data_IF_759593286767
#
_entry.id   IF_759593286767
#
_cell.length_a   1.000
_cell.length_b   1.000
_cell.length_c   1.000
_cell.angle_alpha   90.00
_cell.angle_beta   90.00
_cell.angle_gamma   90.00
#
_symmetry.space_group_name_H-M   'P 1'
#
loop_
_entity.id
_entity.type
_entity.pdbx_description
1 polymer ?
#
# COMPACT_ATOMS: atom_id res chain seq x y z
N UNK A 1 8.61 62.53 -22.72
CA UNK A 1 10.50 62.98 -23.40
C UNK A 1 11.43 62.60 -21.85
N UNK A 2 12.23 61.52 -22.15
CA UNK A 2 12.68 60.53 -23.57
C UNK A 2 12.80 59.68 -23.47
N UNK A 3 12.72 59.40 -24.96
CA UNK A 3 12.72 57.29 -25.18
C UNK A 3 13.71 56.89 -25.88
N UNK A 4 13.96 55.85 -25.50
CA UNK A 4 14.61 54.47 -26.79
C UNK A 4 14.66 53.14 -25.61
N UNK A 5 14.08 52.11 -26.20
CA UNK A 5 13.78 51.43 -27.26
C UNK A 5 15.44 50.72 -27.61
N UNK A 6 15.55 49.54 -27.86
CA UNK A 6 14.77 48.41 -28.53
C UNK A 6 15.89 47.20 -28.86
N UNK A 7 14.87 46.10 -28.14
CA UNK A 7 15.86 44.78 -29.43
C UNK A 7 15.26 43.76 -29.52
N UNK A 8 14.56 43.46 -30.26
CA UNK A 8 14.13 41.71 -30.25
C UNK A 8 14.55 41.07 -31.15
N UNK A 9 14.85 39.39 -31.15
CA UNK A 9 15.53 38.86 -32.04
C UNK A 9 14.14 37.62 -32.09
N UNK A 10 13.41 36.99 -32.62
CA UNK A 10 13.19 35.46 -33.08
C UNK A 10 13.54 34.73 -33.85
N UNK A 11 13.87 32.98 -33.08
CA UNK A 11 14.71 32.51 -33.60
C UNK A 11 13.48 31.05 -32.93
N UNK A 12 12.92 29.82 -33.47
CA UNK A 12 12.86 28.78 -33.48
C UNK A 12 13.26 27.53 -33.10
N UNK A 13 12.83 26.88 -32.62
CA UNK A 13 13.59 25.12 -32.24
C UNK A 13 15.05 24.34 -32.77
N UNK A 14 15.29 24.15 -31.60
CA UNK A 14 16.11 22.03 -31.90
C UNK A 14 16.26 21.78 -30.74
N UNK A 15 15.11 20.36 -30.34
CA UNK A 15 15.68 19.88 -29.16
C UNK A 15 17.02 18.91 -29.41
N UNK A 16 17.80 18.22 -27.99
CA UNK A 16 17.71 16.93 -28.21
C UNK A 16 17.33 16.28 -26.62
N UNK A 17 16.16 15.56 -26.96
CA UNK A 17 16.08 14.24 -26.20
C UNK A 17 17.37 13.43 -26.27
N UNK A 18 17.99 13.19 -25.01
CA UNK A 18 18.65 12.58 -24.29
C UNK A 18 18.43 12.28 -23.07
N UNK A 19 18.32 11.34 -22.33
CA UNK A 19 18.70 10.75 -20.86
C UNK A 19 17.71 10.63 -20.17
N UNK A 20 16.49 9.55 -20.86
CA UNK A 20 15.57 9.02 -19.51
C UNK A 20 15.85 7.50 -19.35
N UNK A 21 16.91 7.42 -18.13
CA UNK A 21 17.65 5.59 -18.24
C UNK A 21 16.69 5.36 -17.09
N UNK A 22 15.66 4.16 -17.65
CA UNK A 22 14.90 2.67 -17.41
C UNK A 22 15.87 2.56 -15.65
N UNK A 23 14.20 3.02 -15.18
CA UNK A 23 13.55 2.49 -13.66
C UNK A 23 12.85 1.41 -14.01
N UNK A 24 12.74 -0.14 -14.84
CA UNK A 24 11.33 -0.85 -14.64
C UNK A 24 11.52 -1.38 -13.37
N UNK A 25 10.23 -0.72 -12.41
CA UNK A 25 10.16 -1.68 -11.33
C UNK A 25 8.32 -2.13 -11.42
N UNK A 26 8.50 -3.43 -11.53
CA UNK A 26 7.34 -4.80 -11.83
C UNK A 26 6.20 -3.85 -10.76
N UNK A 27 5.55 -3.08 -11.24
CA UNK A 27 3.93 -2.94 -10.25
C UNK A 27 2.60 -2.66 -11.17
N UNK A 28 1.80 -3.63 -10.93
CA UNK A 28 0.99 -4.09 -12.19
C UNK A 28 1.24 -4.73 -13.69
N UNK A 29 0.27 -6.28 -13.11
CA UNK A 29 0.32 -6.98 -14.39
C UNK A 29 -0.99 -6.09 -15.16
N UNK A 30 -0.07 -5.57 -16.21
CA UNK A 30 -0.24 -5.28 -17.47
C UNK A 30 -0.14 -6.27 -18.62
N UNK A 31 -0.70 -7.28 -18.77
CA UNK A 31 -0.15 -8.24 -20.13
C UNK A 31 -0.32 -7.00 -21.41
N UNK A 32 1.16 -6.95 -21.45
CA UNK A 32 0.90 -6.45 -22.91
C UNK A 32 1.98 -7.86 -23.69
N UNK A 33 0.99 -8.38 -24.15
CA UNK A 33 1.34 -9.85 -25.50
C UNK A 33 1.93 -8.99 -26.62
N UNK A 34 3.24 -8.81 -26.73
CA UNK A 34 4.42 -8.98 -27.39
C UNK A 34 4.18 -9.98 -28.48
N UNK A 35 3.54 -9.20 -29.38
CA UNK A 35 3.43 -10.28 -31.14
C UNK A 35 5.14 -10.55 -31.56
N UNK A 36 6.30 -10.77 -31.14
CA UNK A 36 7.16 -11.06 -31.94
C UNK A 36 8.20 -11.72 -30.86
N UNK A 37 7.93 -12.59 -30.44
CA UNK A 37 8.98 -13.74 -29.34
C UNK A 37 10.50 -13.30 -29.99
N UNK A 38 11.36 -12.89 -28.62
CA UNK A 38 12.64 -13.49 -28.47
C UNK A 38 12.97 -12.52 -27.36
N UNK A 39 14.01 -13.58 -26.51
CA UNK A 39 14.65 -13.16 -25.39
C UNK A 39 15.91 -11.94 -26.18
N UNK A 40 15.63 -11.12 -25.03
CA UNK A 40 16.96 -10.52 -25.04
C UNK A 40 17.74 -9.97 -23.69
N UNK A 41 18.88 -10.53 -23.02
CA UNK A 41 19.68 -10.58 -21.95
C UNK A 41 21.09 -9.72 -22.12
N UNK A 42 20.55 -9.15 -21.00
CA UNK A 42 21.80 -7.57 -21.00
C UNK A 42 22.35 -7.64 -19.33
N UNK A 43 23.60 -7.45 -19.22
CA UNK A 43 24.33 -7.53 -18.03
C UNK A 43 24.95 -6.39 -17.99
N UNK A 44 24.84 -5.65 -16.44
CA UNK A 44 24.87 -3.97 -15.94
C UNK A 44 26.27 -4.56 -15.13
N UNK A 45 27.35 -3.26 -15.59
CA UNK A 45 28.62 -3.19 -14.41
C UNK A 45 28.20 -2.23 -13.68
N UNK A 46 28.88 -2.53 -12.72
CA UNK A 46 29.02 -1.39 -11.06
C UNK A 46 29.28 0.04 -11.51
N UNK A 47 29.28 0.99 -11.59
CA UNK A 47 30.07 1.73 -11.13
C UNK A 47 29.59 3.06 -9.68
N UNK A 48 30.41 2.48 -8.75
CA UNK A 48 30.19 3.27 -7.40
C UNK A 48 30.87 4.97 -7.54
N UNK A 49 30.26 5.87 -7.49
CA UNK A 49 30.92 7.05 -7.15
C UNK A 49 29.99 7.91 -5.62
N UNK A 50 31.17 7.89 -5.08
CA UNK A 50 31.01 8.84 -3.24
C UNK A 50 30.81 9.95 -3.53
N UNK A 51 30.12 10.63 -2.33
CA UNK A 51 30.36 12.03 -2.41
C UNK A 51 31.09 12.64 -0.93
N UNK A 52 31.78 13.30 -1.51
CA UNK A 52 32.74 13.79 -0.33
C UNK A 52 31.71 15.24 0.66
N UNK A 53 31.92 14.80 2.12
CA UNK A 53 31.27 16.13 2.96
C UNK A 53 32.33 17.25 2.95
N UNK A 54 32.25 18.67 2.65
CA UNK A 54 32.72 19.38 3.11
C UNK A 54 31.31 21.05 3.80
N UNK A 55 31.14 21.07 4.97
CA UNK A 55 30.90 22.28 5.39
C UNK A 55 31.61 23.76 5.57
N UNK A 56 30.71 24.48 5.79
CA UNK A 56 31.19 25.19 6.58
C UNK A 56 30.32 26.67 7.21
N UNK A 57 30.17 26.64 8.53
CA UNK A 57 29.19 27.45 9.17
C UNK A 57 29.42 28.73 9.01
N UNK A 58 28.19 30.11 9.32
CA UNK A 58 28.41 31.12 9.70
C UNK A 58 27.23 31.62 10.13
N UNK A 59 27.49 32.29 11.61
CA UNK A 59 26.24 32.73 12.13
C UNK A 59 26.32 34.31 11.99
N UNK A 60 25.54 34.59 11.74
CA UNK A 60 24.69 36.64 12.00
C UNK A 60 24.12 36.53 12.64
N UNK A 61 24.88 37.61 13.77
CA UNK A 61 23.48 38.32 15.15
C UNK A 61 23.32 39.69 14.30
N UNK A 62 22.08 40.18 13.87
CA UNK A 62 21.72 40.93 14.03
C UNK A 62 20.65 41.90 14.55
N UNK A 63 21.18 42.80 15.41
CA UNK A 63 20.47 43.03 16.68
C UNK A 63 19.34 44.06 16.22
N UNK A 64 17.95 44.20 16.22
CA UNK A 64 17.23 45.47 16.20
C UNK A 64 16.83 46.44 17.23
N UNK A 65 16.91 47.59 17.06
CA UNK A 65 16.44 48.54 18.43
C UNK A 65 14.87 48.37 18.81
N UNK A 66 14.34 49.20 20.09
CA UNK A 66 13.59 48.96 20.18
C UNK A 66 12.46 49.25 19.91
N UNK A 67 11.34 49.46 19.39
CA UNK A 67 10.02 49.98 19.02
C UNK A 67 8.96 50.35 20.05
N UNK A 68 8.52 51.19 20.62
CA UNK A 68 7.51 51.56 21.70
C UNK A 68 6.10 51.17 21.53
N UNK A 69 5.79 50.02 22.43
CA UNK A 69 3.96 49.77 22.44
C UNK A 69 2.95 50.78 22.20
N UNK A 70 2.17 50.84 21.67
CA UNK A 70 0.73 51.43 21.98
C UNK A 70 -0.49 50.68 21.30
N UNK A 71 -0.91 49.99 22.49
CA UNK A 71 -1.89 48.99 22.43
C UNK A 71 -3.04 49.63 22.31
N UNK A 72 -3.86 49.56 21.63
CA UNK A 72 -5.32 49.81 20.85
C UNK A 72 -5.61 48.29 20.64
N UNK A 73 -6.57 48.04 22.05
CA UNK A 73 -7.28 47.18 22.09
C UNK A 73 -9.19 46.78 21.60
N UNK A 74 -8.69 45.83 20.36
CA UNK A 74 -10.47 45.62 19.52
C UNK A 74 -10.25 44.58 20.57
N UNK A 75 -11.57 44.57 20.39
CA UNK A 75 -12.19 43.04 21.15
C UNK A 75 -12.35 42.05 20.28
N UNK A 76 -11.56 41.05 20.05
CA UNK A 76 -11.61 39.57 19.25
C UNK A 76 -12.25 39.25 19.88
N UNK A 77 -13.01 38.37 19.65
CA UNK A 77 -14.12 37.24 19.89
C UNK A 77 -12.57 35.84 20.20
N UNK A 78 -12.45 35.52 21.45
CA UNK A 78 -11.40 34.10 21.59
C UNK A 78 -11.96 32.77 20.88
N UNK A 79 -11.54 33.24 19.00
CA UNK A 79 -11.05 31.97 18.71
C UNK A 79 -11.13 30.74 19.73
N UNK A 80 -11.42 29.91 19.53
CA UNK A 80 -10.86 28.47 20.10
C UNK A 80 -9.87 27.93 19.42
N UNK A 81 -9.00 28.10 20.30
CA UNK A 81 -7.29 26.96 19.59
C UNK A 81 -8.04 25.90 19.02
N UNK A 82 -7.56 25.98 17.70
CA UNK A 82 -7.49 25.00 16.83
C UNK A 82 -6.62 23.55 16.71
N UNK A 83 -7.29 23.10 17.72
CA UNK A 83 -6.03 21.65 18.07
C UNK A 83 -5.45 21.41 16.48
N UNK A 84 -4.38 21.32 16.59
CA UNK A 84 -3.60 20.67 15.35
C UNK A 84 -3.84 19.18 14.74
N UNK A 85 -4.46 18.89 13.72
CA UNK A 85 -4.38 17.58 13.45
C UNK A 85 -3.69 16.38 13.87
N UNK A 86 -4.10 15.33 14.31
CA UNK A 86 -3.25 14.43 14.25
C UNK A 86 -2.56 13.92 12.83
N UNK A 87 -1.59 13.04 12.88
CA UNK A 87 -0.87 12.49 11.95
C UNK A 87 -1.71 11.24 11.26
N UNK A 88 -2.87 10.60 12.44
CA UNK A 88 -4.20 9.78 12.00
C UNK A 88 -4.62 10.73 10.74
N UNK A 89 -4.99 11.84 11.24
CA UNK A 89 -6.27 12.74 10.46
C UNK A 89 -5.68 13.45 9.18
N UNK A 90 -4.32 14.05 9.38
CA UNK A 90 -3.60 14.36 8.07
C UNK A 90 -3.44 13.04 7.08
N UNK A 91 -3.09 12.26 7.19
CA UNK A 91 -3.48 10.86 6.17
C UNK A 91 -4.50 10.73 5.70
N UNK A 92 -5.61 10.80 6.22
CA UNK A 92 -7.10 10.42 6.04
C UNK A 92 -7.15 11.55 5.12
N UNK A 93 -6.83 12.47 5.27
CA UNK A 93 -6.92 14.57 4.37
C UNK A 93 -6.60 13.68 3.39
N UNK A 94 -5.01 13.54 3.72
CA UNK A 94 -4.23 13.30 1.78
C UNK A 94 -4.91 12.58 1.24
N UNK A 95 -5.50 10.99 1.61
CA UNK A 95 -5.97 10.35 0.63
C UNK A 95 -7.70 10.56 0.35
N UNK A 96 -8.51 11.96 0.99
CA UNK A 96 -9.92 11.90 0.74
C UNK A 96 -9.50 13.39 -0.55
N UNK A 97 -8.45 14.05 0.02
CA UNK A 97 -8.11 14.85 -1.37
C UNK A 97 -7.61 14.28 -3.09
N UNK A 98 -6.99 12.47 -2.42
CA UNK A 98 -6.32 12.57 -3.70
C UNK A 98 -7.93 11.94 -4.63
N UNK A 99 -8.98 11.85 -3.90
CA UNK A 99 -10.40 11.44 -4.54
C UNK A 99 -10.99 12.29 -5.51
N UNK A 100 -10.76 12.63 -7.17
CA UNK A 100 -11.29 13.32 -7.31
C UNK A 100 -12.93 13.89 -7.53
N UNK A 101 -13.45 14.41 -7.98
CA UNK A 101 -14.70 15.00 -7.92
C UNK A 101 -15.66 14.06 -8.47
N UNK A 102 -15.10 13.15 -9.72
CA UNK A 102 -16.15 11.95 -10.32
C UNK A 102 -15.99 10.94 -9.46
N UNK A 103 -15.27 10.77 -8.39
CA UNK A 103 -14.88 9.27 -7.31
C UNK A 103 -13.34 8.85 -7.90
N UNK A 104 -13.09 8.86 -8.62
CA UNK A 104 -11.68 7.94 -8.59
C UNK A 104 -10.13 8.63 -8.34
N UNK A 105 -9.76 7.74 -8.04
CA UNK A 105 -8.25 8.33 -7.85
C UNK A 105 -7.09 8.04 -9.31
N UNK A 106 -6.26 9.11 -9.24
CA UNK A 106 -5.60 8.63 -10.27
C UNK A 106 -4.04 7.26 -10.50
N UNK A 107 -4.36 6.95 -11.37
CA UNK A 107 -2.41 6.06 -11.71
C UNK A 107 -1.37 7.08 -10.80
N UNK A 108 -0.38 6.10 -10.82
CA UNK A 108 0.91 6.64 -9.94
C UNK A 108 1.58 7.03 -11.44
N UNK A 109 1.16 6.33 -12.30
CA UNK A 109 2.31 6.49 -13.52
C UNK A 109 0.90 7.26 -14.80
N UNK A 110 0.20 7.31 -14.88
CA UNK A 110 -0.84 8.04 -15.83
C UNK A 110 -1.95 8.96 -15.08
N UNK A 111 -2.25 9.91 -15.92
CA UNK A 111 -3.24 10.75 -15.59
C UNK A 111 -4.79 10.49 -15.82
N UNK A 112 -5.18 8.50 -15.80
CA UNK A 112 -5.79 7.57 -15.85
C UNK A 112 -6.82 7.45 -14.44
N UNK A 113 -8.00 7.06 -14.56
CA UNK A 113 -8.27 6.51 -13.44
C UNK A 113 -7.86 5.29 -12.99
N UNK A 114 -7.85 5.00 -11.58
CA UNK A 114 -7.14 3.33 -11.09
C UNK A 114 -8.77 3.04 -10.49
N UNK A 115 -8.95 1.59 -11.02
CA UNK A 115 -9.70 1.13 -10.13
C UNK A 115 -9.59 0.34 -8.41
N UNK A 116 -7.84 -0.34 -8.42
CA UNK A 116 -7.11 -0.69 -7.60
C UNK A 116 -7.00 0.27 -6.31
N UNK A 117 -6.99 1.93 -7.16
CA UNK A 117 -5.86 2.72 -6.17
C UNK A 117 -7.29 3.55 -5.50
N UNK A 118 -8.39 3.54 -6.12
CA UNK A 118 -9.84 3.32 -6.01
C UNK A 118 -10.22 2.99 -4.69
N UNK A 119 -10.03 1.36 -5.09
CA UNK A 119 -10.59 0.61 -3.65
C UNK A 119 -9.86 0.65 -2.50
N UNK A 120 -8.46 0.43 -2.83
CA UNK A 120 -7.76 0.27 -1.47
C UNK A 120 -8.09 1.95 -1.05
N UNK A 121 -8.32 3.09 -1.85
CA UNK A 121 -8.54 4.47 -0.65
C UNK A 121 -9.49 4.19 -0.31
N UNK A 122 -10.57 4.05 -0.78
CA UNK A 122 -12.14 3.25 0.13
C UNK A 122 -11.87 2.53 1.03
N UNK A 123 -11.43 1.56 1.25
CA UNK A 123 -10.88 1.31 2.49
C UNK A 123 -10.17 1.59 3.49
N UNK A 124 -8.85 2.39 3.13
CA UNK A 124 -8.28 2.91 3.71
C UNK A 124 -8.94 4.08 4.20
N UNK A 125 -9.55 4.68 3.82
CA UNK A 125 -10.31 5.98 4.62
C UNK A 125 -11.83 5.48 5.53
N UNK A 126 -12.24 4.29 5.20
CA UNK A 126 -13.22 3.41 5.88
C UNK A 126 -12.68 2.99 7.42
N UNK A 127 -11.01 2.46 7.06
CA UNK A 127 -10.94 1.90 8.29
C UNK A 127 -10.25 3.19 9.46
N UNK A 128 -10.30 4.09 9.06
CA UNK A 128 -10.24 5.54 10.13
C UNK A 128 -11.12 5.48 10.88
N UNK A 129 -12.21 5.42 10.77
CA UNK A 129 -13.56 5.52 11.23
C UNK A 129 -13.76 7.12 11.61
N UNK A 130 -13.12 7.88 10.50
CA UNK A 130 -13.50 9.25 10.61
C UNK A 130 -14.42 9.92 10.31
N UNK A 131 -15.29 10.15 10.56
CA UNK A 131 -17.01 10.68 10.25
C UNK A 131 -16.99 12.10 9.48
N UNK A 132 -15.75 12.64 9.55
CA UNK A 132 -16.09 14.15 9.27
C UNK A 132 -16.72 14.25 7.75
N UNK A 133 -17.18 15.41 7.42
CA UNK A 133 -17.45 15.49 5.93
C UNK A 133 -16.85 15.45 4.62
N UNK A 134 -15.40 15.74 4.78
CA UNK A 134 -14.58 15.55 4.21
C UNK A 134 -14.29 14.19 3.42
N UNK A 135 -13.93 13.01 4.50
CA UNK A 135 -14.00 11.52 4.68
C UNK A 135 -14.68 10.95 3.84
N UNK A 136 -16.11 11.06 4.51
CA UNK A 136 -17.24 10.50 4.49
C UNK A 136 -17.83 10.67 2.88
N UNK A 137 -17.52 12.31 2.19
CA UNK A 137 -17.60 12.46 0.70
C UNK A 137 -16.87 12.03 -0.28
N UNK A 138 -15.69 11.97 0.33
CA UNK A 138 -14.33 11.37 -0.81
C UNK A 138 -15.00 9.66 -0.82
N UNK A 139 -14.90 8.96 0.36
CA UNK A 139 -15.62 7.72 0.69
C UNK A 139 -16.35 7.30 0.08
N UNK A 140 -17.58 8.14 -0.04
CA UNK A 140 -19.00 7.94 -0.78
C UNK A 140 -18.64 8.35 -2.25
N UNK A 141 -17.87 8.84 -2.43
CA UNK A 141 -17.88 9.38 -4.25
C UNK A 141 -16.67 7.89 -4.67
N UNK A 142 -15.63 7.25 -3.73
CA UNK A 142 -15.08 6.01 -4.12
C UNK A 142 -16.01 5.04 -4.49
N UNK A 143 -16.46 4.62 -3.59
CA UNK A 143 -17.27 3.57 -3.33
C UNK A 143 -18.73 3.72 -4.28
N UNK A 144 -18.96 5.01 -5.20
CA UNK A 144 -19.94 5.30 -6.23
C UNK A 144 -19.70 4.93 -7.41
N UNK A 145 -18.16 5.54 -7.50
CA UNK A 145 -17.32 4.86 -8.86
C UNK A 145 -16.94 3.66 -8.94
N UNK A 146 -16.76 2.73 -7.67
CA UNK A 146 -16.08 1.35 -8.26
C UNK A 146 -17.68 0.64 -8.35
N UNK A 147 -18.74 1.02 -7.61
CA UNK A 147 -19.95 0.70 -8.17
C UNK A 147 -20.02 0.90 -9.63
N UNK A 148 -19.90 1.37 -10.30
CA UNK A 148 -20.55 1.75 -11.49
C UNK A 148 -19.24 1.17 -12.45
N UNK A 149 -18.32 0.86 -12.20
CA UNK A 149 -17.07 0.00 -12.93
C UNK A 149 -16.79 -1.32 -12.10
N UNK A 150 -17.24 -1.92 -11.53
CA UNK A 150 -17.04 -3.41 -10.97
C UNK A 150 -16.49 -4.47 -12.22
N UNK A 151 -17.46 -4.42 -13.19
CA UNK A 151 -16.47 -6.02 -14.35
C UNK A 151 -15.64 -4.93 -15.17
N UNK A 152 -15.35 -3.89 -15.00
CA UNK A 152 -14.18 -3.07 -15.90
C UNK A 152 -13.04 -3.34 -14.71
N UNK A 153 -12.68 -3.05 -13.56
CA UNK A 153 -11.74 -3.46 -12.41
C UNK A 153 -12.07 -5.29 -12.55
N UNK A 154 -13.05 -6.12 -12.42
CA UNK A 154 -12.42 -7.75 -12.35
C UNK A 154 -11.86 -8.42 -13.37
N UNK A 155 -12.52 -7.73 -14.83
CA UNK A 155 -12.27 -8.50 -15.75
C UNK A 155 -11.83 -7.71 -17.32
N UNK A 156 -11.24 -6.34 -16.99
CA UNK A 156 -11.49 -5.38 -18.33
C UNK A 156 -12.58 -5.38 -18.78
N UNK A 157 -13.66 -5.51 -18.42
CA UNK A 157 -14.96 -5.41 -19.03
C UNK A 157 -15.60 -6.66 -20.02
N UNK A 158 -14.53 -7.36 -19.82
CA UNK A 158 -15.01 -9.09 -19.97
C UNK A 158 -16.44 -9.78 -20.13
N UNK A 159 -16.75 -10.65 -20.51
CA UNK A 159 -17.69 -11.87 -19.77
C UNK A 159 -17.34 -12.18 -18.28
N UNK A 160 -18.05 -11.88 -17.54
CA UNK A 160 -17.60 -12.35 -15.97
C UNK A 160 -17.83 -13.52 -16.13
N UNK A 161 -16.36 -14.57 -15.86
CA UNK A 161 -16.61 -15.99 -15.46
C UNK A 161 -15.52 -16.13 -14.55
N UNK A 162 -15.77 -17.05 -13.97
CA UNK A 162 -14.44 -18.18 -12.61
C UNK A 162 -13.11 -17.68 -13.12
N UNK A 163 -13.07 -17.90 -14.43
CA UNK A 163 -11.85 -18.07 -15.29
C UNK A 163 -10.46 -16.90 -15.68
N UNK A 164 -11.80 -15.51 -15.27
CA UNK A 164 -11.42 -14.21 -16.35
C UNK A 164 -11.12 -13.37 -14.77
N UNK A 165 -11.67 -13.32 -14.04
CA UNK A 165 -12.71 -12.66 -12.87
C UNK A 165 -11.01 -12.48 -12.05
N UNK A 166 -10.75 -11.67 -11.69
CA UNK A 166 -9.48 -11.49 -10.81
C UNK A 166 -9.58 -11.42 -9.40
N UNK A 167 -9.17 -12.32 -8.79
CA UNK A 167 -9.78 -12.51 -7.37
C UNK A 167 -9.21 -11.71 -6.20
N UNK A 168 -8.43 -10.65 -6.72
CA UNK A 168 -7.81 -9.86 -5.60
C UNK A 168 -8.51 -8.09 -5.63
N UNK A 169 -9.04 -8.32 -7.49
CA UNK A 169 -10.05 -7.57 -7.59
C UNK A 169 -11.40 -7.38 -6.65
N UNK A 170 -11.65 -8.66 -6.48
CA UNK A 170 -13.00 -8.93 -6.44
C UNK A 170 -12.61 -8.81 -4.73
N UNK A 171 -11.25 -9.27 -4.24
CA UNK A 171 -11.48 -8.96 -2.84
C UNK A 171 -11.49 -8.07 -2.55
N UNK A 172 -10.91 -7.05 -3.06
CA UNK A 172 -10.76 -5.39 -3.03
C UNK A 172 -11.95 -4.98 -2.51
N UNK A 173 -12.92 -5.87 -3.89
CA UNK A 173 -14.09 -5.00 -3.59
C UNK A 173 -15.18 -5.43 -2.65
N UNK A 174 -15.22 -6.16 -2.43
CA UNK A 174 -15.97 -6.86 -1.51
C UNK A 174 -15.54 -6.64 0.21
N UNK A 175 -14.30 -6.21 0.21
CA UNK A 175 -13.60 -5.88 1.60
C UNK A 175 -14.20 -4.08 1.41
N UNK A 176 -14.06 -3.07 0.55
CA UNK A 176 -14.85 -1.88 0.30
C UNK A 176 -16.13 -1.95 0.63
N UNK A 177 -17.28 -2.75 -0.06
CA UNK A 177 -18.46 -2.74 -0.03
C UNK A 177 -18.81 -3.07 1.57
N UNK A 178 -17.76 -4.23 2.54
CA UNK A 178 -18.48 -4.15 3.70
C UNK A 178 -17.53 -3.24 4.32
N UNK A 179 -16.77 -2.46 4.21
CA UNK A 179 -16.03 -1.34 5.59
C UNK A 179 -16.60 -0.28 4.83
N UNK A 180 -17.11 0.41 3.87
CA UNK A 180 -17.49 1.86 3.76
C UNK A 180 -18.74 1.68 4.07
N UNK A 181 -19.52 0.56 4.07
CA UNK A 181 -20.84 0.75 4.05
C UNK A 181 -21.71 1.60 2.94
N UNK A 182 -21.35 2.09 1.86
CA UNK A 182 -21.96 2.86 0.90
C UNK A 182 -22.71 2.15 0.05
N UNK A 183 -24.39 2.08 0.04
CA UNK A 183 -25.41 1.47 -0.52
C UNK A 183 -24.97 1.27 -2.02
N UNK A 184 -24.70 2.14 -3.06
CA UNK A 184 -24.29 1.56 -4.33
C UNK A 184 -23.34 0.13 -4.46
N UNK A 185 -22.28 0.14 -3.16
CA UNK A 185 -21.35 -0.65 -3.75
C UNK A 185 -21.70 -2.18 -2.56
N UNK A 186 -22.27 -1.74 -1.12
CA UNK A 186 -22.65 -2.54 -0.69
C UNK A 186 -23.52 -3.61 -0.84
N UNK A 187 -24.83 -3.02 -1.81
CA UNK A 187 -25.72 -3.97 -2.45
C UNK A 187 -25.14 -5.00 -3.46
N UNK A 188 -24.19 -4.76 -3.73
CA UNK A 188 -23.16 -5.52 -4.84
C UNK A 188 -22.15 -6.95 -4.10
N UNK A 189 -22.66 -7.10 -2.29
CA UNK A 189 -21.46 -7.70 -1.60
C UNK A 189 -21.93 -9.26 -2.04
N UNK A 190 -22.92 -9.43 -2.20
CA UNK A 190 -23.54 -11.19 -2.65
C UNK A 190 -23.08 -11.57 -3.42
N UNK A 191 -23.15 -10.71 -4.97
CA UNK A 191 -22.63 -10.62 -6.19
C UNK A 191 -20.99 -10.90 -5.92
N UNK A 192 -20.49 -10.01 -5.69
CA UNK A 192 -18.84 -9.66 -5.25
C UNK A 192 -18.38 -11.43 -4.51
N UNK A 193 -19.09 -11.62 -3.39
CA UNK A 193 -18.87 -12.26 -2.28
C UNK A 193 -18.84 -13.87 -3.61
N UNK A 194 -20.12 -14.25 -4.57
CA UNK A 194 -19.90 -15.54 -5.00
C UNK A 194 -19.67 -15.55 -6.22
N UNK A 195 -19.02 -14.65 -6.57
CA UNK A 195 -18.04 -14.71 -8.04
C UNK A 195 -16.45 -14.99 -7.44
N UNK A 196 -16.13 -14.19 -6.33
CA UNK A 196 -14.89 -14.61 -5.84
C UNK A 196 -14.70 -15.87 -5.11
N UNK A 197 -15.50 -16.74 -4.84
CA UNK A 197 -15.81 -18.32 -4.35
C UNK A 197 -15.66 -18.74 -5.88
N UNK A 198 -16.61 -18.18 -6.94
CA UNK A 198 -16.50 -19.11 -8.05
C UNK A 198 -15.16 -19.06 -8.62
N UNK A 199 -13.97 -18.34 -8.58
CA UNK A 199 -12.35 -18.05 -8.96
C UNK A 199 -12.04 -19.03 -8.52
N UNK A 200 -12.08 -20.20 -7.43
CA UNK A 200 -11.80 -21.11 -6.79
C UNK A 200 -10.92 -22.06 -7.70
N UNK A 201 -9.65 -22.48 -8.40
CA UNK A 201 -9.29 -23.51 -9.12
C UNK A 201 -9.70 -24.88 -8.03
N UNK A 202 -10.67 -25.44 -8.52
CA UNK A 202 -10.86 -27.27 -7.70
C UNK A 202 -10.00 -27.94 -8.06
N UNK A 203 -9.22 -27.93 -9.20
CA UNK A 203 -8.36 -29.24 -9.17
C UNK A 203 -7.00 -28.79 -10.13
N UNK A 204 -5.83 -29.62 -10.17
CA UNK A 204 -4.92 -29.62 -10.80
C UNK A 204 -3.45 -28.76 -9.70
N UNK A 205 -2.30 -28.32 -10.16
CA UNK A 205 -1.57 -28.31 -9.16
C UNK A 205 -1.75 -26.78 -8.43
N UNK A 206 -3.04 -25.92 -8.74
CA UNK A 206 -3.13 -25.13 -8.29
C UNK A 206 -4.47 -25.19 -7.25
N UNK A 207 -5.15 -26.43 -6.96
CA UNK A 207 -6.44 -26.50 -6.45
C UNK A 207 -6.12 -26.12 -4.84
N UNK A 208 -7.05 -25.03 -4.80
CA UNK A 208 -7.62 -24.33 -3.75
C UNK A 208 -7.15 -22.78 -3.85
N UNK A 209 -6.16 -22.84 -4.59
CA UNK A 209 -6.25 -21.39 -5.14
C UNK A 209 -6.94 -20.48 -5.54
N UNK A 210 -7.74 -19.10 -4.96
CA UNK A 210 -8.29 -18.13 -5.69
C UNK A 210 -7.80 -17.48 -6.95
N UNK A 211 -8.38 -17.48 -8.35
CA UNK A 211 -7.98 -16.75 -9.35
C UNK A 211 -7.23 -17.64 -10.32
N UNK A 212 -7.33 -17.27 -11.30
CA UNK A 212 -6.25 -18.50 -12.82
C UNK A 212 -5.56 -17.79 -13.90
N UNK A 213 -4.84 -16.63 -13.15
CA UNK A 213 -3.76 -15.55 -13.27
C UNK A 213 -2.62 -16.50 -12.94
N UNK A 214 -1.69 -16.25 -13.68
CA UNK A 214 -0.12 -16.51 -13.19
C UNK A 214 -0.26 -16.49 -11.69
N UNK A 215 0.38 -17.29 -10.71
CA UNK A 215 0.65 -16.80 -9.36
C UNK A 215 2.06 -16.59 -9.10
N UNK A 216 2.99 -16.49 -10.52
CA UNK A 216 4.20 -16.17 -9.49
C UNK A 216 4.87 -15.30 -9.03
N UNK A 217 4.04 -14.31 -8.88
CA UNK A 217 4.35 -12.66 -8.35
C UNK A 217 3.02 -12.41 -7.25
N UNK A 218 2.28 -13.08 -7.11
CA UNK A 218 1.14 -12.68 -6.15
C UNK A 218 0.16 -13.73 -5.69
N UNK A 219 0.51 -15.11 -6.08
CA UNK A 219 -0.52 -16.27 -5.00
C UNK A 219 -0.98 -16.11 -3.71
N UNK A 220 0.08 -16.50 -2.85
CA UNK A 220 -0.31 -15.90 -1.47
C UNK A 220 -0.54 -14.57 -1.12
N UNK A 221 -0.43 -13.68 -1.45
CA UNK A 221 -0.61 -12.27 -1.43
C UNK A 221 -2.67 -12.22 -1.77
N UNK A 222 -2.63 -12.53 -3.64
CA UNK A 222 -3.94 -12.55 -3.09
C UNK A 222 -4.79 -13.78 -2.65
N UNK A 223 -4.43 -15.15 -2.34
CA UNK A 223 -4.87 -15.79 -1.09
C UNK A 223 -5.14 -15.60 0.17
N UNK A 224 -4.17 -14.77 0.48
CA UNK A 224 -4.55 -13.92 2.09
C UNK A 224 -5.37 -12.86 1.77
N UNK A 225 -5.32 -12.13 0.89
CA UNK A 225 -6.54 -11.04 0.39
C UNK A 225 -7.88 -11.24 0.26
N UNK A 226 -8.01 -12.68 -0.56
CA UNK A 226 -9.22 -13.26 -0.67
C UNK A 226 -9.84 -14.04 0.46
N UNK A 227 -9.46 -14.88 1.21
CA UNK A 227 -9.79 -15.49 2.54
C UNK A 227 -10.21 -14.40 3.35
N UNK A 228 -9.53 -12.90 3.81
CA UNK A 228 -9.90 -12.16 4.65
C UNK A 228 -10.99 -11.63 4.09
N UNK A 229 -11.32 -11.16 2.78
CA UNK A 229 -12.29 -11.12 2.57
C UNK A 229 -13.71 -11.46 2.49
N UNK A 230 -13.66 -12.81 2.31
CA UNK A 230 -14.87 -13.79 2.27
C UNK A 230 -15.39 -14.45 3.73
N UNK A 231 -14.10 -14.04 4.76
CA UNK A 231 -14.62 -14.23 6.36
C UNK A 231 -15.26 -12.75 6.74
N UNK A 232 -14.70 -11.67 6.04
CA UNK A 232 -15.08 -10.60 6.25
C UNK A 232 -16.75 -10.32 6.11
N UNK A 233 -16.89 -10.96 4.96
CA UNK A 233 -18.18 -11.16 4.39
C UNK A 233 -19.69 -11.88 4.96
N UNK A 234 -18.56 -12.89 6.12
CA UNK A 234 -19.46 -13.76 7.43
C UNK A 234 -19.65 -15.13 5.65
N UNK A 235 -18.62 -15.65 5.17
CA UNK A 235 -18.60 -16.80 4.83
C UNK A 235 -17.35 -17.64 6.26
N UNK A 236 -18.26 -18.89 6.66
CA UNK A 236 -18.07 -19.22 7.91
C UNK A 236 -16.42 -19.95 7.65
N UNK A 237 -15.39 -20.11 8.74
CA UNK A 237 -14.39 -20.87 8.38
C UNK A 237 -14.39 -21.95 7.73
N UNK A 238 -15.27 -22.69 8.45
CA UNK A 238 -15.93 -23.96 8.44
C UNK A 238 -15.78 -24.38 7.21
N UNK A 239 -16.31 -23.46 6.23
CA UNK A 239 -16.61 -23.92 4.48
C UNK A 239 -14.94 -24.62 3.75
N UNK A 240 -15.62 -25.45 2.85
CA UNK A 240 -15.02 -26.57 2.75
C UNK A 240 -14.06 -26.14 1.56
N UNK A 241 -14.83 -24.86 1.26
CA UNK A 241 -13.49 -24.13 0.13
C UNK A 241 -12.80 -22.95 0.59
N UNK A 242 -13.37 -22.68 1.74
CA UNK A 242 -11.97 -21.87 2.65
C UNK A 242 -11.34 -22.79 3.34
N UNK A 243 -11.65 -24.02 3.69
CA UNK A 243 -10.41 -24.87 4.32
C UNK A 243 -9.34 -25.38 3.58
N UNK A 244 -10.14 -24.97 1.86
CA UNK A 244 -9.03 -26.09 0.71
C UNK A 244 -8.10 -24.63 0.31
N UNK A 245 -8.47 -23.25 0.37
CA UNK A 245 -7.73 -21.98 0.39
C UNK A 245 -6.88 -21.98 1.14
N UNK A 246 -7.07 -22.29 2.30
CA UNK A 246 -6.15 -22.51 3.68
C UNK A 246 -4.98 -23.43 3.60
N UNK A 247 -5.39 -24.85 2.95
CA UNK A 247 -4.57 -25.70 2.85
C UNK A 247 -3.71 -25.47 1.51
N UNK A 248 -4.18 -24.60 0.31
CA UNK A 248 -2.89 -24.21 -0.44
C UNK A 248 -2.42 -23.32 0.18
N UNK A 249 -2.58 -22.25 1.02
CA UNK A 249 -1.84 -20.71 1.55
C UNK A 249 -0.47 -21.91 2.51
N UNK A 250 -1.18 -22.56 3.33
CA UNK A 250 -0.04 -23.47 4.16
C UNK A 250 1.05 -24.04 3.52
N UNK A 251 0.31 -24.52 2.30
CA UNK A 251 1.59 -25.49 1.33
C UNK A 251 2.34 -24.57 0.55
N UNK A 252 2.46 -23.08 0.75
CA UNK A 252 3.29 -22.16 0.24
C UNK A 252 4.37 -21.69 1.18
N UNK A 253 3.98 -22.40 2.55
CA UNK A 253 5.50 -21.95 3.51
C UNK A 253 6.66 -23.02 3.16
N UNK A 254 7.76 -22.21 3.32
CA UNK A 254 8.97 -22.89 3.09
C UNK A 254 9.69 -23.29 4.65
N UNK A 255 10.53 -23.98 4.31
CA UNK A 255 10.77 -24.72 5.49
C UNK A 255 11.58 -23.72 6.50
N UNK A 256 12.09 -22.36 6.28
CA UNK A 256 12.44 -21.52 6.90
C UNK A 256 11.62 -20.64 7.47
N UNK A 257 10.44 -20.85 7.47
CA UNK A 257 8.79 -20.52 8.08
C UNK A 257 8.30 -19.14 7.31
N UNK A 258 9.35 -18.81 6.01
CA UNK A 258 8.42 -17.61 5.02
C UNK A 258 7.54 -18.22 3.83
N UNK A 259 6.94 -17.29 3.54
CA UNK A 259 6.11 -18.09 2.02
C UNK A 259 6.70 -17.24 1.22
N UNK A 260 6.66 -18.42 0.09
CA UNK A 260 6.33 -18.19 -1.33
C UNK A 260 4.96 -17.30 -1.81
N UNK A 261 5.25 -16.92 -3.06
CA UNK A 261 4.07 -16.03 -3.86
C UNK A 261 3.62 -17.70 -4.54
N UNK A 262 4.23 -18.49 -4.85
CA UNK A 262 3.63 -20.04 -5.47
C UNK A 262 5.10 -21.10 -5.82
N UNK A 263 4.98 -22.24 -4.39
CA UNK A 263 6.01 -22.70 -4.70
C UNK A 263 5.99 -23.65 -5.64
N UNK A 264 4.98 -23.98 -6.49
CA UNK A 264 5.07 -24.65 -8.27
C UNK A 264 6.31 -23.63 -9.13
N UNK A 265 6.15 -22.37 -8.86
CA UNK A 265 6.51 -21.50 -10.12
C UNK A 265 8.17 -20.89 -9.33
N UNK A 266 8.21 -20.90 -8.25
CA UNK A 266 9.40 -19.80 -7.28
C UNK A 266 9.22 -21.07 -6.13
N UNK A 267 9.88 -21.43 -6.09
CA UNK A 267 11.17 -22.59 -4.80
C UNK A 267 11.28 -21.77 -4.04
N UNK A 268 10.98 -22.77 -2.83
CA UNK A 268 11.83 -22.31 -1.53
C UNK A 268 13.68 -21.80 -1.68
N UNK A 269 14.08 -22.27 -2.65
CA UNK A 269 15.64 -21.81 -2.77
C UNK A 269 15.94 -20.72 -3.53
N UNK A 270 15.02 -20.17 -3.70
CA UNK A 270 15.46 -18.64 -4.59
C UNK A 270 15.47 -17.87 -3.67
N UNK A 271 16.05 -16.42 -4.22
CA UNK A 271 16.90 -15.43 -3.26
C UNK A 271 15.99 -14.79 -3.75
N UNK A 272 15.02 -13.81 -2.93
CA UNK A 272 14.05 -12.77 -2.81
C UNK A 272 14.87 -11.71 -3.63
N UNK A 273 16.16 -11.04 -3.70
CA UNK A 273 16.43 -9.61 -4.52
C UNK A 273 16.62 -10.57 -6.43
N UNK A 274 16.36 -12.11 -6.64
CA UNK A 274 16.06 -11.89 -8.08
C UNK A 274 14.64 -12.66 -8.23
N UNK A 275 13.78 -11.86 -6.85
CA UNK A 275 11.59 -12.17 -7.34
C UNK A 275 12.03 -14.18 -7.01
N UNK A 276 12.90 -14.92 -6.31
CA UNK A 276 13.00 -15.76 -6.09
C UNK A 276 12.45 -16.21 -4.74
N UNK A 277 12.27 -17.27 -4.19
CA UNK A 277 12.16 -17.87 -2.88
C UNK A 277 10.73 -17.21 -1.75
N UNK A 278 11.03 -17.77 -0.57
CA UNK A 278 9.90 -17.17 0.23
C UNK A 278 10.28 -15.53 0.64
N UNK A 279 9.42 -14.53 0.38
CA UNK A 279 9.28 -13.04 0.54
C UNK A 279 8.43 -12.24 1.81
N UNK A 280 8.67 -10.92 2.11
CA UNK A 280 8.08 -10.12 2.77
C UNK A 280 6.87 -9.86 2.71
N UNK A 281 6.13 -9.51 2.04
CA UNK A 281 4.81 -9.79 1.21
C UNK A 281 4.04 -11.18 1.32
N UNK A 282 4.25 -11.74 0.69
CA UNK A 282 3.76 -13.34 0.69
C UNK A 282 3.49 -13.28 2.31
N UNK A 283 5.04 -13.57 3.10
CA UNK A 283 4.89 -13.85 4.81
C UNK A 283 3.77 -13.15 5.13
N UNK A 284 3.73 -11.89 5.05
CA UNK A 284 2.51 -10.96 5.86
C UNK A 284 1.05 -11.15 5.41
N UNK A 285 0.88 -11.53 3.72
CA UNK A 285 -0.46 -11.55 3.76
C UNK A 285 -0.52 -13.24 4.02
N UNK A 286 0.00 -13.85 4.39
CA UNK A 286 -0.03 -15.21 4.31
C UNK A 286 -0.91 -15.00 6.01
N UNK A 287 -0.03 -14.25 7.00
CA UNK A 287 -0.46 -14.46 8.33
C UNK A 287 -1.85 -13.12 8.02
N UNK A 288 -2.27 -12.31 6.96
CA UNK A 288 -3.61 -11.94 6.94
C UNK A 288 -4.40 -13.31 6.41
N UNK A 289 -4.02 -13.94 5.70
CA UNK A 289 -5.25 -15.02 5.20
C UNK A 289 -5.30 -16.03 6.57
N UNK A 290 -4.57 -16.62 7.33
CA UNK A 290 -4.02 -17.35 8.41
C UNK A 290 -5.09 -16.62 9.53
N UNK A 291 -4.84 -15.54 9.98
CA UNK A 291 -5.22 -14.75 11.13
C UNK A 291 -6.68 -14.73 10.78
N UNK A 292 -7.27 -14.34 9.37
CA UNK A 292 -8.71 -14.32 9.39
C UNK A 292 -9.35 -15.99 9.33
N UNK A 293 -8.67 -16.69 9.15
CA UNK A 293 -8.78 -18.01 9.32
C UNK A 293 -9.31 -18.44 10.92
N UNK A 294 -8.93 -17.85 11.80
CA UNK A 294 -8.60 -18.00 12.83
C UNK A 294 -7.50 -19.29 13.06
N UNK A 295 -6.77 -19.58 12.62
CA UNK A 295 -5.47 -20.23 12.80
C UNK A 295 -4.45 -19.70 13.45
N UNK A 296 -4.82 -18.74 14.16
CA UNK A 296 -2.99 -17.90 14.12
C UNK A 296 -2.55 -18.78 15.41
N UNK A 297 -3.43 -19.78 15.76
CA UNK A 297 -2.10 -20.81 16.96
C UNK A 297 -1.41 -22.04 16.39
N UNK A 298 -1.34 -21.50 15.04
CA UNK A 298 -0.31 -22.61 14.03
C UNK A 298 1.00 -22.70 13.91
N UNK A 299 1.63 -23.95 14.03
CA UNK A 299 3.05 -23.63 13.91
C UNK A 299 3.53 -23.06 12.84
N UNK A 300 2.48 -23.03 11.73
CA UNK A 300 3.05 -22.00 10.16
C UNK A 300 3.22 -20.55 10.84
N UNK A 301 2.33 -20.32 11.30
CA UNK A 301 1.92 -18.51 12.31
C UNK A 301 3.59 -18.55 12.86
N UNK A 302 3.92 -19.53 14.04
CA UNK A 302 5.20 -19.09 14.69
C UNK A 302 6.87 -19.29 13.79
N UNK A 303 6.30 -20.31 12.79
CA UNK A 303 7.67 -19.98 12.12
C UNK A 303 7.68 -19.07 10.77
N UNK A 304 6.14 -18.32 10.57
CA UNK A 304 6.30 -17.00 9.93
C UNK A 304 6.58 -16.13 10.77
N UNK A 305 6.45 -15.64 11.84
CA UNK A 305 7.25 -15.30 12.75
C UNK A 305 8.68 -14.50 13.13
N UNK A 306 9.12 -16.44 13.14
CA UNK A 306 10.94 -16.37 13.49
C UNK A 306 11.33 -15.50 12.06
N UNK A 307 10.92 -15.87 10.71
CA UNK A 307 11.29 -15.73 9.32
C UNK A 307 11.33 -13.87 9.43
N UNK A 308 10.48 -13.60 9.54
CA UNK A 308 9.89 -11.96 9.82
C UNK A 308 10.65 -11.44 10.89
N UNK A 309 10.92 -12.07 11.92
CA UNK A 309 12.47 -11.35 13.09
C UNK A 309 13.24 -11.52 12.29
N UNK A 310 13.89 -12.88 11.55
CA UNK A 310 14.73 -12.53 11.01
C UNK A 310 15.72 -11.85 9.67
N UNK A 311 14.45 -11.27 8.93
CA UNK A 311 14.36 -10.76 8.01
C UNK A 311 14.52 -8.81 8.35
N UNK A 312 13.65 -8.95 9.68
CA UNK A 312 13.52 -7.14 9.98
C UNK A 312 14.61 -6.67 10.18
N UNK A 313 14.75 -5.24 9.59
CA UNK A 313 15.85 -4.50 9.13
C UNK A 313 15.88 -3.77 10.97
N UNK A 314 17.19 -2.93 10.87
CA UNK A 314 17.53 -2.83 12.41
C UNK A 314 16.88 -1.35 12.67
N UNK A 315 16.05 -0.73 11.82
CA UNK A 315 15.21 0.46 11.86
C UNK A 315 13.39 -0.10 12.51
N UNK A 316 13.50 -1.41 12.84
CA UNK A 316 11.78 -1.85 12.91
C UNK A 316 11.29 -2.02 11.93
N UNK A 317 11.42 -2.12 11.08
CA UNK A 317 10.66 -2.08 9.72
C UNK A 317 11.60 -3.16 8.72
N UNK A 318 10.43 -2.83 7.48
CA UNK A 318 10.94 -4.18 6.46
C UNK A 318 11.12 -3.54 5.06
N UNK A 319 11.94 -4.40 4.23
CA UNK A 319 12.16 -4.20 2.79
C UNK A 319 11.02 -5.27 2.15
N UNK A 320 10.65 -5.27 0.78
CA UNK A 320 10.79 -6.80 0.03
C UNK A 320 11.60 -7.65 -0.21
N UNK A 321 12.50 -7.29 -1.19
CA UNK A 321 13.11 -7.79 -1.74
C UNK A 321 14.82 -7.72 -1.58
N UNK A 322 15.17 -6.92 -0.22
CA UNK A 322 16.79 -6.33 0.04
C UNK A 322 16.78 -5.11 -0.73
N UNK A 323 15.41 -4.24 -1.21
CA UNK A 323 15.20 -3.30 -1.56
C UNK A 323 15.90 -1.60 -0.94
N UNK A 324 15.75 -2.00 0.27
CA UNK A 324 16.16 -1.24 1.45
C UNK A 324 14.59 -0.91 2.50
N UNK A 325 14.48 -0.51 3.64
CA UNK A 325 13.10 -0.25 4.26
C UNK A 325 12.61 1.10 3.47
N UNK A 326 11.31 0.05 3.47
CA UNK A 326 10.19 0.81 2.37
C UNK A 326 9.05 0.80 3.64
N UNK A 327 7.95 1.60 3.30
CA UNK A 327 6.58 1.99 3.94
C UNK A 327 5.08 0.44 3.90
N UNK A 328 5.28 0.20 2.57
CA UNK A 328 4.22 -0.46 1.90
C UNK A 328 4.88 -1.40 2.19
N UNK A 329 5.86 -2.13 2.27
CA UNK A 329 5.93 -3.66 2.65
C UNK A 329 6.09 -3.59 4.44
N UNK A 330 6.74 -2.49 5.29
CA UNK A 330 6.73 -2.22 6.71
C UNK A 330 5.16 -2.25 6.77
N UNK A 331 4.25 -1.82 6.31
CA UNK A 331 2.57 -2.01 6.60
C UNK A 331 1.97 -2.87 6.09
N UNK A 332 2.31 -3.55 5.47
CA UNK A 332 1.88 -5.14 4.76
C UNK A 332 2.25 -5.87 6.51
N UNK A 333 3.37 -6.17 6.22
CA UNK A 333 3.77 -6.98 8.22
C UNK A 333 3.24 -6.79 8.99
N UNK A 334 2.71 -5.31 9.39
CA UNK A 334 1.56 -4.19 10.44
C UNK A 334 0.45 -5.24 10.44
N UNK A 335 -0.16 -5.31 9.21
CA UNK A 335 -1.30 -6.06 9.23
C UNK A 335 -1.24 -7.30 9.12
N UNK A 336 -0.15 -8.29 8.44
CA UNK A 336 -0.44 -9.52 9.10
C UNK A 336 -0.22 -9.85 10.49
N UNK A 337 0.68 -9.03 10.99
CA UNK A 337 0.83 -9.33 12.45
C UNK A 337 -0.40 -9.02 13.26
N UNK A 338 -1.02 -7.92 12.91
CA UNK A 338 -2.30 -7.77 14.05
C UNK A 338 -3.24 -8.54 13.48
N UNK A 339 -3.86 -9.25 12.38
CA UNK A 339 -4.86 -10.26 12.00
C UNK A 339 -4.05 -11.61 12.95
N UNK A 340 -2.71 -11.70 13.24
CA UNK A 340 -2.86 -13.05 14.17
C UNK A 340 -2.79 -12.93 15.48
N UNK A 341 -3.42 -11.45 16.03
CA UNK A 341 -3.26 -11.02 17.65
C UNK A 341 -2.10 -10.30 17.73
N UNK A 342 -0.78 -10.02 16.91
CA UNK A 342 0.27 -9.73 17.96
C UNK A 342 0.20 -8.24 17.52
N UNK A 343 0.96 -7.43 18.97
CA UNK A 343 0.62 -5.89 18.97
C UNK A 343 1.80 -5.22 18.48
N UNK A 344 2.29 -5.02 17.06
CA UNK A 344 3.45 -3.72 16.33
C UNK A 344 3.57 -2.65 17.07
N UNK A 345 2.58 -2.09 17.77
CA UNK A 345 2.29 -0.42 17.86
C UNK A 345 3.81 -0.44 19.42
N UNK A 346 3.36 -1.26 20.25
CA UNK A 346 4.45 -1.18 21.80
C UNK A 346 5.62 -1.21 21.48
N UNK A 347 6.43 -0.11 22.02
CA UNK A 347 7.59 0.13 21.79
C UNK A 347 8.35 -0.60 23.00
N UNK A 348 7.95 -1.86 23.05
CA UNK A 348 8.53 -2.65 24.06
C UNK A 348 7.97 -4.11 23.87
N UNK A 349 8.73 -5.26 23.15
CA UNK A 349 8.51 -6.73 22.74
C UNK A 349 9.09 -7.13 21.49
N UNK A 350 9.02 -8.13 21.11
CA UNK A 350 9.81 -8.78 20.42
C UNK A 350 9.90 -7.94 18.82
N UNK A 351 9.25 -6.98 19.16
CA UNK A 351 8.90 -6.41 17.49
C UNK A 351 9.92 -4.84 17.62
N UNK A 352 10.23 -4.72 18.94
CA UNK A 352 10.87 -2.94 19.06
C UNK A 352 12.54 -3.27 19.36
N UNK A 353 13.06 -2.61 18.42
CA UNK A 353 14.42 -1.73 18.60
C UNK A 353 14.53 -0.70 18.74
N UNK A 354 16.09 -0.49 19.28
CA UNK A 354 16.67 0.31 19.79
C UNK A 354 17.49 1.18 18.25
N UNK A 355 16.97 2.27 18.15
CA UNK A 355 17.20 3.13 17.12
C UNK A 355 17.55 4.31 17.21
N UNK A 356 18.80 4.96 17.33
CA UNK A 356 19.44 5.87 17.61
C UNK A 356 19.61 5.95 19.22
N UNK A 357 19.24 5.20 20.11
CA UNK A 357 19.29 5.08 21.45
C UNK A 357 17.40 5.45 21.78
N UNK A 358 16.37 5.18 21.08
CA UNK A 358 15.14 5.19 21.23
C UNK A 358 14.41 3.95 21.08
N UNK A 359 13.59 3.55 21.61
CA UNK A 359 12.61 1.96 21.56
C UNK A 359 11.80 2.27 20.27
N UNK A 360 11.98 1.64 18.99
CA UNK A 360 10.80 2.01 17.98
C UNK A 360 10.52 0.89 18.07
N UNK A 361 9.33 0.73 17.58
CA UNK A 361 8.27 -0.50 17.50
C UNK A 361 8.38 -0.22 15.54
N UNK A 362 7.34 -1.00 14.93
CA UNK A 362 7.24 -1.07 13.66
C UNK A 362 6.27 -0.47 13.33
N UNK A 363 5.13 0.12 14.10
CA UNK A 363 4.44 1.40 13.71
C UNK A 363 5.29 2.59 14.03
N UNK A 364 6.20 3.03 14.49
CA UNK A 364 6.67 3.93 14.88
C UNK A 364 7.95 4.49 13.69
N UNK A 365 8.58 3.01 13.19
CA UNK A 365 8.92 2.97 12.19
C UNK A 365 8.60 3.99 10.76
N UNK A 366 7.40 2.77 10.68
CA UNK A 366 6.45 3.47 9.86
C UNK A 366 5.84 4.93 9.62
N UNK A 367 5.71 5.25 10.42
CA UNK A 367 4.89 6.84 10.56
C UNK A 367 6.76 8.26 10.44
N UNK A 368 7.70 7.23 10.52
CA UNK A 368 8.60 8.17 9.76
C UNK A 368 8.45 8.44 8.16
N UNK A 369 7.82 7.71 7.76
CA UNK A 369 7.67 8.30 6.07
C UNK A 369 6.48 8.99 5.55
N UNK A 370 5.29 9.57 6.98
CA UNK A 370 4.89 9.96 6.55
C UNK A 370 5.15 11.85 6.79
N UNK A 371 4.51 12.37 5.54
CA UNK A 371 5.21 14.01 5.73
C UNK A 371 4.47 15.06 6.38
N UNK A 372 4.86 15.24 7.48
CA UNK A 372 4.81 16.12 8.19
C UNK A 372 4.34 17.71 8.02
N UNK A 373 5.26 18.14 6.99
CA UNK A 373 5.83 19.39 6.44
C UNK A 373 4.19 20.20 5.92
N UNK A 374 3.38 20.98 6.04
CA UNK A 374 2.45 21.71 5.22
C UNK A 374 2.47 21.90 4.17
N UNK A 375 1.65 21.63 3.41
CA UNK A 375 1.35 21.43 1.88
C UNK A 375 0.46 20.70 1.07
N UNK A 376 0.05 20.47 0.08
CA UNK A 376 -0.26 19.53 -1.10
C UNK A 376 0.03 18.39 -0.45
N UNK A 377 0.87 17.57 -0.09
CA UNK A 377 1.83 16.47 0.80
C UNK A 377 1.50 15.65 1.50
N UNK A 378 1.07 16.90 2.60
CA UNK A 378 1.28 16.71 4.37
C UNK A 378 0.01 15.54 4.36
N UNK A 379 0.44 14.48 5.33
CA UNK A 379 -0.28 13.11 5.71
C UNK A 379 0.23 12.65 4.72
N UNK A 380 0.95 12.35 3.41
CA UNK A 380 0.50 11.28 2.65
C UNK A 380 1.86 10.83 3.20
N UNK A 381 2.35 9.33 2.30
CA UNK A 381 3.17 8.03 3.12
C UNK A 381 4.67 8.36 1.82
N UNK A 382 5.64 8.30 2.00
CA UNK A 382 6.73 8.60 1.27
C UNK A 382 6.96 6.44 1.19
N UNK A 383 6.95 6.23 -0.17
CA UNK A 383 7.23 4.79 -0.27
C UNK A 383 8.62 4.23 0.24
N UNK A 384 9.59 5.13 -0.25
CA UNK A 384 11.21 5.38 0.94
C UNK A 384 11.30 6.57 1.20
N UNK A 385 12.15 6.90 2.43
CA UNK A 385 12.48 8.39 3.05
C UNK A 385 13.36 9.19 2.07
N UNK A 386 14.16 8.45 1.11
CA UNK A 386 14.66 9.02 0.08
C UNK A 386 14.05 9.44 -1.06
N UNK A 387 12.61 8.96 -1.22
CA UNK A 387 11.79 9.67 -2.59
C UNK A 387 11.23 10.85 -2.43
N UNK A 388 10.92 11.79 -3.78
CA UNK A 388 10.78 13.09 -4.06
C UNK A 388 9.41 13.43 -3.41
N UNK A 389 8.34 12.49 -2.97
CA UNK A 389 7.34 12.90 -2.90
C UNK A 389 6.61 11.83 -2.24
N UNK A 390 5.21 11.70 -1.43
CA UNK A 390 4.64 10.91 -1.37
C UNK A 390 3.36 10.02 -2.24
N UNK A 391 3.29 8.61 -2.05
CA UNK A 391 1.98 8.07 -3.30
C UNK A 391 1.05 7.74 -2.50
N UNK A 392 0.48 7.19 -3.56
CA UNK A 392 -1.31 6.97 -3.23
C UNK A 392 -1.02 5.30 -2.64
N UNK A 393 -0.47 4.25 -3.23
CA UNK A 393 -0.15 3.14 -3.10
C UNK A 393 0.33 2.77 -1.44
N UNK A 394 1.48 3.65 -1.22
CA UNK A 394 2.14 3.63 0.28
C UNK A 394 1.44 4.55 1.62
N UNK A 395 0.63 5.03 1.22
CA UNK A 395 -0.29 5.94 1.91
C UNK A 395 -1.57 5.26 2.04
N UNK A 396 -2.35 4.41 0.99
CA UNK A 396 -3.51 3.22 1.47
C UNK A 396 -2.91 2.28 2.47
N UNK A 397 -1.38 1.35 1.93
CA UNK A 397 -1.07 0.64 2.74
C UNK A 397 -1.12 0.87 4.10
N UNK A 398 -0.52 2.27 4.49
CA UNK A 398 0.55 2.72 5.61
C UNK A 398 -0.91 3.18 6.56
N UNK A 399 -1.98 3.70 6.17
CA UNK A 399 -2.96 4.14 6.88
C UNK A 399 -3.92 2.65 7.20
N UNK A 400 -4.24 2.21 6.32
CA UNK A 400 -5.28 0.53 6.54
C UNK A 400 -4.20 -0.24 7.41
N UNK A 401 -3.05 -0.17 7.95
CA UNK A 401 -2.29 -0.36 8.32
C UNK A 401 -2.35 -0.48 10.00
N UNK A 402 -2.19 1.11 10.20
CA UNK A 402 -2.14 2.05 11.15
C UNK A 402 -4.00 1.89 12.04
N UNK A 403 -4.93 1.70 10.96
CA UNK A 403 -6.11 1.87 11.67
C UNK A 403 -6.26 1.15 12.40
N UNK A 404 -7.20 1.35 13.74
CA UNK A 404 -7.27 0.90 14.86
C UNK A 404 -8.61 -0.26 14.63
N UNK A 405 -8.69 -0.28 13.42
CA UNK A 405 -9.80 -0.79 12.62
C UNK A 405 -9.66 -2.10 12.38
N UNK A 406 -9.06 -2.98 13.03
CA UNK A 406 -8.94 -3.90 12.75
C UNK A 406 -10.18 -4.97 12.15
N UNK A 407 -10.64 -4.92 11.56
CA UNK A 407 -11.97 -5.29 10.14
C UNK A 407 -11.81 -6.92 10.96
N UNK A 408 -13.18 -6.43 12.20
CA UNK A 408 -13.55 -7.50 12.71
C UNK A 408 -13.44 -9.51 11.79
N UNK A 409 -12.95 -10.48 12.27
CA UNK A 409 -12.59 -11.16 11.36
C UNK A 409 -14.50 -12.07 11.81
#
# INVERSE_FOLDING_TARGET
>A
MSTSSCLASTGFDLLPVLFAGFILLVFGAIFLKSAQGRAIILVCLLVASGALVLGSSSSASAACPPVTSTSTTTTSTPSTPSIAPTPAALSAQYLANSVTSDGYVLDYYSTQPSLSNTAQTVIALASTGDTSSLITSAMTRGANYLASYIDSYVDDGATPSATNDSASALAELLLAAHVSNVSSLASQANSLETRLLATQQTSGPEAGLFGYSDATFDGTIRQGISLKALVLAGVATSNTQLQSALTWLLAQQCSGGGFSSDLANNACNGLPSDYQGPDTNSTAFALVGIGAMGASSSNAVADALAYLQGIELPVAGWDWFGGGFDSNTTASVIAGLRSIGEDPSLATGAWSRIVSGVSTSPVMALAQFEVLTPGANQGGYLYQLSSIGPDIFSTNQSVTALSAMILPA
#
